data_IF_175238172528
#
_entry.id   IF_175238172528
#
_cell.length_a   1.000
_cell.length_b   1.000
_cell.length_c   1.000
_cell.angle_alpha   90.00
_cell.angle_beta   90.00
_cell.angle_gamma   90.00
#
_symmetry.space_group_name_H-M   'P 1'
#
loop_
_entity.id
_entity.type
_entity.pdbx_description
1 polymer ?
#
# COMPACT_ATOMS: atom_id res chain seq x y z
N UNK A 1 42.83 -25.93 44.32
CA UNK A 1 42.85 -26.58 42.78
C UNK A 1 41.59 -26.34 42.70
N UNK A 2 40.42 -27.07 43.55
CA UNK A 2 39.19 -27.04 43.04
C UNK A 2 38.44 -25.88 43.17
N UNK A 3 38.89 -24.68 43.46
CA UNK A 3 38.33 -23.26 43.34
C UNK A 3 38.21 -22.75 41.93
N UNK A 4 40.05 -22.75 41.60
CA UNK A 4 40.52 -21.83 40.71
C UNK A 4 39.58 -22.75 39.37
N UNK A 5 39.53 -23.96 39.02
CA UNK A 5 38.57 -24.91 38.11
C UNK A 5 36.95 -24.33 38.12
N UNK A 6 36.54 -23.98 38.83
CA UNK A 6 34.99 -23.51 39.18
C UNK A 6 34.74 -22.05 39.00
N UNK A 7 35.86 -21.46 39.18
CA UNK A 7 36.11 -19.82 38.28
C UNK A 7 36.46 -19.68 36.91
N UNK A 8 37.20 -20.54 36.68
CA UNK A 8 37.19 -20.96 35.09
C UNK A 8 36.11 -21.67 34.49
N UNK A 9 35.58 -22.91 35.07
CA UNK A 9 34.32 -22.89 34.13
C UNK A 9 33.44 -22.49 34.47
N UNK A 10 33.13 -20.95 35.53
CA UNK A 10 32.35 -19.88 35.24
C UNK A 10 32.34 -18.61 33.93
N UNK A 11 33.52 -18.60 34.32
CA UNK A 11 34.35 -17.58 33.33
C UNK A 11 34.15 -17.92 31.75
N UNK A 12 33.95 -19.64 31.45
CA UNK A 12 34.17 -20.04 30.09
C UNK A 12 32.70 -19.97 29.75
N UNK A 13 31.59 -20.63 30.49
CA UNK A 13 30.77 -20.27 30.66
C UNK A 13 29.89 -19.14 30.18
N UNK A 14 30.07 -18.19 30.74
CA UNK A 14 29.73 -16.65 30.79
C UNK A 14 30.81 -15.85 29.30
N UNK A 15 31.61 -17.01 28.92
CA UNK A 15 32.31 -16.15 27.67
C UNK A 15 31.59 -16.53 26.26
N UNK A 16 30.84 -18.36 27.01
CA UNK A 16 30.39 -19.05 25.74
C UNK A 16 28.56 -18.09 25.47
N UNK A 17 28.10 -17.61 26.57
CA UNK A 17 26.42 -16.82 26.65
C UNK A 17 26.96 -15.60 25.87
N UNK A 18 28.45 -15.13 26.09
CA UNK A 18 28.30 -14.01 25.35
C UNK A 18 28.48 -13.55 23.88
N UNK A 19 29.52 -15.09 23.18
CA UNK A 19 29.67 -15.48 22.26
C UNK A 19 28.35 -15.96 21.20
N UNK A 20 26.77 -16.04 21.97
CA UNK A 20 25.72 -15.54 20.96
C UNK A 20 25.85 -14.71 20.85
N UNK A 21 26.52 -14.08 19.50
CA UNK A 21 26.60 -13.01 18.77
C UNK A 21 24.74 -13.24 18.12
N UNK A 22 24.27 -12.38 18.37
CA UNK A 22 22.64 -12.28 18.46
C UNK A 22 23.36 -12.08 16.18
N UNK A 23 22.79 -13.35 15.39
CA UNK A 23 22.93 -13.80 14.54
C UNK A 23 21.43 -13.36 14.29
N UNK A 24 21.57 -11.94 13.57
CA UNK A 24 20.95 -10.43 13.09
C UNK A 24 19.77 -11.58 12.52
N UNK A 25 18.36 -11.39 12.98
CA UNK A 25 17.68 -11.92 12.22
C UNK A 25 17.46 -11.45 11.13
N UNK A 26 17.37 -12.24 9.76
CA UNK A 26 17.05 -11.52 8.59
C UNK A 26 15.45 -11.06 8.53
N UNK A 27 15.12 -10.00 8.10
CA UNK A 27 14.14 -9.01 7.70
C UNK A 27 13.45 -9.48 7.03
N UNK A 28 12.40 -10.03 7.18
CA UNK A 28 11.23 -11.01 6.30
C UNK A 28 10.92 -10.28 5.84
N UNK A 29 10.33 -9.84 4.74
CA UNK A 29 9.50 -8.69 3.40
C UNK A 29 8.85 -9.86 3.34
N UNK A 30 7.13 -9.27 3.42
CA UNK A 30 5.86 -10.22 2.19
C UNK A 30 5.50 -9.51 1.18
N UNK A 31 6.08 -9.93 0.03
CA UNK A 31 5.54 -8.99 -0.97
C UNK A 31 3.49 -9.76 -1.78
N UNK A 32 2.96 -9.02 -2.14
CA UNK A 32 1.65 -9.07 -2.80
C UNK A 32 1.70 -8.69 -4.18
N UNK A 33 1.33 -9.07 -5.25
CA UNK A 33 1.25 -8.76 -6.43
C UNK A 33 -0.25 -8.40 -6.48
N UNK A 34 -0.36 -7.04 -7.02
CA UNK A 34 -1.78 -6.45 -7.59
C UNK A 34 -1.38 -6.06 -8.71
N UNK A 35 -1.54 -7.04 -9.86
CA UNK A 35 -0.96 -6.24 -11.32
C UNK A 35 -2.38 -6.63 -11.96
N UNK A 36 -3.34 -7.12 -11.33
CA UNK A 36 -4.87 -7.51 -12.19
C UNK A 36 -6.06 -6.17 -11.99
N UNK A 37 -6.66 -6.14 -12.20
CA UNK A 37 -8.54 -5.57 -12.12
C UNK A 37 -8.26 -5.84 -10.52
N UNK A 38 -9.03 -4.98 -10.07
CA UNK A 38 -9.25 -4.68 -8.55
C UNK A 38 -10.65 -5.17 -8.89
N UNK A 39 -10.82 -6.62 -8.23
CA UNK A 39 -12.49 -7.40 -8.40
C UNK A 39 -12.04 -8.19 -6.40
N UNK A 40 -13.17 -8.55 -6.59
CA UNK A 40 -13.20 -9.60 -5.35
C UNK A 40 -12.24 -10.98 -5.33
N UNK A 41 -11.62 -11.65 -6.05
CA UNK A 41 -10.43 -12.03 -6.52
C UNK A 41 -9.28 -11.28 -5.49
N UNK A 42 -8.73 -10.44 -6.19
CA UNK A 42 -7.67 -9.28 -5.59
C UNK A 42 -8.01 -8.64 -4.51
N UNK A 43 -8.92 -9.15 -3.63
CA UNK A 43 -9.29 -8.72 -2.62
C UNK A 43 -9.06 -10.06 -2.17
N UNK A 44 -9.92 -11.34 -2.00
CA UNK A 44 -8.95 -12.00 -1.62
C UNK A 44 -7.68 -12.19 -1.19
N UNK A 45 -6.76 -12.55 -2.67
CA UNK A 45 -5.13 -12.47 -2.43
C UNK A 45 -4.65 -11.32 -1.61
N UNK A 46 -5.16 -10.28 -1.45
CA UNK A 46 -4.59 -9.13 -0.32
C UNK A 46 -5.07 -9.87 0.90
N UNK A 47 -6.55 -9.90 1.37
CA UNK A 47 -6.80 -10.53 2.32
C UNK A 47 -5.87 -11.65 3.39
N UNK A 48 -6.25 -12.82 2.40
CA UNK A 48 -4.97 -14.05 2.80
C UNK A 48 -3.45 -13.46 2.91
N UNK A 49 -3.01 -12.49 2.03
CA UNK A 49 -1.49 -12.32 2.33
C UNK A 49 -1.30 -11.37 2.89
N UNK A 50 -2.01 -10.62 3.86
CA UNK A 50 -2.11 -9.88 4.63
C UNK A 50 -2.24 -10.84 5.97
N UNK A 51 -2.84 -11.68 6.03
CA UNK A 51 -3.02 -12.53 7.26
C UNK A 51 -1.94 -13.67 7.66
N UNK A 52 -1.43 -13.94 6.20
CA UNK A 52 -0.19 -14.99 5.73
C UNK A 52 1.58 -14.26 6.60
N UNK A 53 1.25 -12.87 6.16
CA UNK A 53 2.25 -11.82 6.40
C UNK A 53 2.43 -12.20 8.25
N UNK A 54 1.09 -11.53 8.62
CA UNK A 54 1.11 -11.79 10.05
C UNK A 54 1.19 -12.48 10.71
N UNK A 55 1.26 -14.14 10.03
CA UNK A 55 1.18 -15.49 10.57
C UNK A 55 2.71 -16.09 11.13
N UNK A 56 3.44 -15.03 9.58
CA UNK A 56 4.92 -15.09 9.54
C UNK A 56 5.97 -14.54 10.29
N UNK A 57 4.88 -13.92 10.75
CA UNK A 57 5.93 -11.97 11.47
C UNK A 57 6.51 -11.32 10.82
N UNK A 58 6.13 -11.12 9.51
CA UNK A 58 6.84 -10.35 8.91
C UNK A 58 7.18 -8.76 8.72
N UNK A 59 8.21 -8.26 8.97
CA UNK A 59 8.67 -7.20 8.93
C UNK A 59 8.09 -6.03 8.40
N UNK A 60 7.98 -6.07 7.37
CA UNK A 60 6.92 -5.22 6.27
C UNK A 60 6.50 -5.86 5.44
N UNK A 61 5.25 -5.57 4.70
CA UNK A 61 4.73 -5.76 3.25
C UNK A 61 4.71 -5.06 1.99
N UNK A 62 5.36 -5.29 1.15
CA UNK A 62 5.26 -4.94 -0.30
C UNK A 62 4.40 -4.92 -1.55
N UNK A 63 3.08 -4.30 -1.53
CA UNK A 63 2.46 -4.28 -2.72
C UNK A 63 3.14 -4.14 -4.21
N UNK A 64 3.12 -4.90 -5.08
CA UNK A 64 3.64 -4.78 -6.19
C UNK A 64 2.64 -4.40 -7.00
N UNK A 65 2.56 -2.80 -7.38
CA UNK A 65 1.23 -2.69 -8.27
C UNK A 65 1.11 -2.56 -9.57
N UNK A 66 0.42 -3.13 -10.04
CA UNK A 66 0.49 -2.42 -11.36
C UNK A 66 -1.48 -2.72 -11.90
N UNK A 67 -2.05 -1.61 -11.94
CA UNK A 67 -3.41 -1.83 -12.40
C UNK A 67 -3.98 -0.32 -13.05
N UNK A 68 -5.40 -0.78 -13.71
CA UNK A 68 -6.00 0.02 -14.12
C UNK A 68 -7.60 0.82 -12.97
N UNK A 69 -7.20 0.00 -12.65
CA UNK A 69 -8.34 0.22 -11.14
C UNK A 69 -9.11 -1.53 -10.98
N UNK A 70 -10.87 -1.22 -10.96
CA UNK A 70 -11.75 -2.32 -10.68
C UNK A 70 -12.74 -1.57 -9.88
N UNK A 71 -13.46 -2.97 -9.03
CA UNK A 71 -14.72 -2.68 -8.25
C UNK A 71 -14.46 -1.55 -6.96
N UNK A 72 -15.36 -0.86 -7.01
CA UNK A 72 -15.22 0.04 -5.53
C UNK A 72 -15.08 -0.69 -4.22
N UNK A 73 -16.21 -1.62 -4.03
CA UNK A 73 -16.26 -2.10 -3.11
C UNK A 73 -15.08 -3.13 -2.46
N UNK A 74 -14.55 -3.84 -3.60
CA UNK A 74 -13.34 -4.53 -3.18
C UNK A 74 -11.96 -3.50 -3.15
N UNK A 75 -11.91 -2.01 -3.77
CA UNK A 75 -11.03 -1.12 -3.58
C UNK A 75 -10.79 -0.81 -2.01
N UNK A 76 -12.15 -0.36 -1.32
CA UNK A 76 -12.75 0.19 0.03
C UNK A 76 -12.16 -1.10 1.18
N UNK A 77 -12.41 -2.19 0.68
CA UNK A 77 -11.99 -3.37 1.71
C UNK A 77 -10.46 -3.61 1.89
N UNK A 78 -9.92 -3.64 0.35
CA UNK A 78 -8.34 -3.35 0.62
C UNK A 78 -7.76 -2.30 1.23
N UNK A 79 -8.65 -1.09 0.93
CA UNK A 79 -7.66 0.15 2.02
C UNK A 79 -8.41 0.00 3.15
N UNK A 80 -9.43 -0.51 3.41
CA UNK A 80 -9.77 -0.86 4.97
C UNK A 80 -8.60 -1.35 5.64
N UNK A 81 -8.57 -2.51 4.87
CA UNK A 81 -7.42 -3.71 5.58
C UNK A 81 -5.87 -3.23 5.55
N UNK A 82 -5.70 -2.47 4.43
CA UNK A 82 -4.25 -1.90 4.65
C UNK A 82 -4.10 -0.76 5.96
N UNK A 83 -5.31 0.11 5.92
CA UNK A 83 -4.79 1.28 6.89
C UNK A 83 -4.39 0.54 8.13
N UNK A 84 -5.31 -0.46 8.71
CA UNK A 84 -5.42 -1.42 9.96
C UNK A 84 -4.47 -2.55 10.09
N UNK A 85 -3.80 -2.54 9.00
CA UNK A 85 -2.45 -3.30 9.11
C UNK A 85 -1.31 -3.54 10.57
N UNK A 86 -1.49 -4.40 11.12
CA UNK A 86 -0.14 -4.25 11.67
C UNK A 86 0.74 -4.02 11.45
N UNK A 87 0.93 -4.88 10.37
CA UNK A 87 2.40 -4.83 9.59
C UNK A 87 2.33 -3.54 9.03
N UNK A 88 3.79 -2.64 8.63
CA UNK A 88 3.67 -1.95 7.58
C UNK A 88 3.54 -2.05 6.06
N UNK A 89 2.19 -1.45 6.01
CA UNK A 89 2.73 -2.35 3.93
C UNK A 89 3.07 -0.75 3.39
N UNK A 90 3.70 -1.33 2.46
CA UNK A 90 4.51 -0.20 1.33
C UNK A 90 4.06 -0.39 -0.16
N UNK A 91 4.21 0.19 -0.93
CA UNK A 91 3.72 -0.01 -2.05
C UNK A 91 4.79 0.57 -3.48
N UNK A 92 4.82 -0.37 -3.89
CA UNK A 92 5.77 -0.03 -5.67
C UNK A 92 4.74 -0.18 -6.39
N UNK A 93 4.94 1.03 -7.26
CA UNK A 93 3.83 1.49 -8.51
C UNK A 93 4.79 1.25 -9.82
N UNK A 94 4.58 -0.05 -10.42
CA UNK A 94 4.98 -0.46 -11.51
C UNK A 94 5.27 0.43 -12.33
N UNK A 95 3.80 0.29 -12.78
CA UNK A 95 3.07 1.57 -14.26
C UNK A 95 2.27 2.03 -13.78
N UNK A 96 0.94 1.34 -13.30
CA UNK A 96 0.25 2.02 -13.13
C UNK A 96 -0.44 2.25 -11.62
N UNK A 97 -1.36 3.17 -11.32
CA UNK A 97 -2.01 3.27 -10.07
C UNK A 97 -3.62 3.92 -10.60
N UNK A 98 -4.25 3.52 -11.07
CA UNK A 98 -4.97 4.18 -11.77
C UNK A 98 -6.74 3.69 -11.11
N UNK A 99 -7.42 4.70 -10.73
CA UNK A 99 -8.87 4.79 -10.00
C UNK A 99 -8.59 3.81 -8.85
N UNK A 100 -9.09 2.66 -8.79
CA UNK A 100 -9.25 2.10 -7.10
C UNK A 100 -7.61 1.55 -6.92
N UNK A 101 -6.88 1.39 -7.72
CA UNK A 101 -5.06 2.10 -7.44
C UNK A 101 -4.64 2.88 -6.78
N UNK A 102 -5.23 4.07 -6.65
CA UNK A 102 -5.05 5.25 -6.32
C UNK A 102 -5.37 5.02 -4.69
N UNK A 103 -6.28 4.82 -4.71
CA UNK A 103 -7.47 4.67 -3.56
C UNK A 103 -6.27 3.75 -2.62
N UNK A 104 -6.17 2.07 -3.11
CA UNK A 104 -5.20 1.77 -2.26
C UNK A 104 -3.94 1.98 -2.21
N UNK A 105 -3.07 3.01 -3.21
CA UNK A 105 -2.13 3.26 -2.83
C UNK A 105 -1.94 3.87 -1.73
N UNK A 106 -2.55 5.00 -1.73
CA UNK A 106 -2.62 6.05 -0.60
C UNK A 106 -3.35 5.78 0.72
N UNK A 107 -3.78 4.48 0.68
CA UNK A 107 -4.06 3.84 2.57
C UNK A 107 -2.56 3.19 2.64
N UNK A 108 -1.82 2.83 1.74
CA UNK A 108 -0.06 2.62 2.14
C UNK A 108 0.57 3.08 3.16
N UNK A 109 1.18 3.30 4.16
CA UNK A 109 2.42 4.09 4.77
C UNK A 109 3.38 4.39 3.96
N UNK A 110 3.95 3.87 2.72
CA UNK A 110 4.70 4.44 2.09
C UNK A 110 3.99 4.63 0.31
N UNK A 111 4.55 5.33 -0.68
CA UNK A 111 4.16 4.62 -1.89
C UNK A 111 5.75 5.44 -2.96
N UNK A 112 6.11 3.88 -3.25
CA UNK A 112 7.77 4.20 -3.93
C UNK A 112 6.78 3.65 -5.61
N UNK A 113 7.90 4.43 -6.73
CA UNK A 113 6.95 4.49 -7.83
C UNK A 113 8.16 3.94 -9.05
N UNK A 114 7.97 3.28 -9.28
CA UNK A 114 8.72 3.33 -11.61
C UNK A 114 9.18 5.17 -11.84
N UNK A 115 9.78 4.92 -12.55
CA UNK A 115 10.63 6.66 -13.41
C UNK A 115 9.02 5.87 -14.85
N UNK A 116 8.19 6.89 -15.20
CA UNK A 116 7.04 6.81 -15.75
C UNK A 116 5.93 6.32 -15.36
N UNK A 117 5.72 5.59 -14.08
CA UNK A 117 4.62 5.29 -13.35
C UNK A 117 3.85 6.23 -13.28
N UNK A 118 2.57 6.15 -13.17
CA UNK A 118 1.72 6.97 -12.80
C UNK A 118 0.56 6.59 -11.53
N UNK A 119 0.05 7.35 -10.88
CA UNK A 119 -1.27 7.54 -9.89
C UNK A 119 -2.40 8.53 -10.57
N UNK A 120 -3.61 8.25 -9.96
CA UNK A 120 -4.85 9.09 -10.18
C UNK A 120 -5.79 8.21 -10.76
N UNK A 121 -6.84 9.74 -11.60
CA UNK A 121 -7.52 9.34 -12.40
C UNK A 121 -8.24 7.85 -11.92
N UNK A 122 -9.22 8.65 -10.74
CA UNK A 122 -10.32 8.13 -9.57
C UNK A 122 -11.87 8.20 -9.78
N UNK A 123 -12.13 9.07 -11.01
CA UNK A 123 -13.21 9.34 -11.48
C UNK A 123 -14.37 7.66 -11.34
N UNK A 124 -15.30 7.89 -10.93
CA UNK A 124 -16.17 6.30 -11.06
C UNK A 124 -17.40 6.55 -11.96
N UNK A 125 -16.70 5.73 -12.80
CA UNK A 125 -17.46 5.13 -14.07
C UNK A 125 -17.88 3.98 -14.47
N UNK A 126 -19.00 3.96 -15.12
CA UNK A 126 -19.49 2.47 -15.43
C UNK A 126 -18.55 1.52 -16.47
N UNK A 127 -19.31 0.45 -17.26
CA UNK A 127 -18.86 -0.45 -17.79
C UNK A 127 -18.21 0.07 -19.05
N UNK A 128 -18.89 1.47 -19.64
CA UNK A 128 -18.77 2.19 -20.75
C UNK A 128 -18.25 2.72 -20.55
N UNK A 129 -17.36 3.49 -19.45
CA UNK A 129 -16.44 4.36 -19.31
C UNK A 129 -17.12 5.60 -18.94
N UNK A 130 -18.63 5.69 -18.75
CA UNK A 130 -19.04 7.20 -18.56
C UNK A 130 -19.50 7.09 -17.08
N UNK A 131 -19.12 8.69 -16.33
CA UNK A 131 -19.09 8.94 -15.47
C UNK A 131 -20.39 8.37 -14.61
N UNK A 132 -20.73 7.55 -13.17
CA UNK A 132 -21.64 7.01 -12.37
C UNK A 132 -22.42 8.53 -11.98
N UNK A 133 -23.75 8.72 -11.31
CA UNK A 133 -24.16 9.85 -10.95
C UNK A 133 -23.06 10.01 -9.67
N UNK A 134 -23.30 11.83 -9.27
CA UNK A 134 -22.62 12.85 -8.01
C UNK A 134 -22.73 12.12 -6.70
N UNK A 135 -23.79 11.12 -6.10
CA UNK A 135 -23.86 10.37 -5.11
C UNK A 135 -22.68 9.42 -5.29
N UNK A 136 -22.13 8.50 -6.06
CA UNK A 136 -20.95 7.92 -6.67
C UNK A 136 -19.76 8.56 -6.24
N UNK A 137 -19.75 9.72 -7.33
CA UNK A 137 -18.76 10.64 -6.74
C UNK A 137 -18.36 11.12 -5.81
N UNK A 138 -19.39 11.71 -4.97
CA UNK A 138 -19.14 11.98 -3.48
C UNK A 138 -19.04 11.25 -2.85
N UNK A 139 -19.02 10.14 -2.73
CA UNK A 139 -18.54 8.85 -1.92
C UNK A 139 -17.26 8.71 -1.63
N UNK A 140 -17.05 8.52 -3.46
CA UNK A 140 -15.35 8.06 -3.11
C UNK A 140 -14.38 9.40 -3.57
N UNK A 141 -14.99 10.66 -3.48
CA UNK A 141 -14.28 11.97 -3.26
C UNK A 141 -13.76 11.84 -1.31
N UNK A 142 -14.94 11.77 -0.94
CA UNK A 142 -14.85 11.31 1.02
C UNK A 142 -13.94 10.10 1.48
N UNK A 143 -13.86 9.01 0.45
CA UNK A 143 -13.34 7.73 0.90
C UNK A 143 -11.70 8.34 0.31
N UNK A 144 -11.77 9.05 -0.30
CA UNK A 144 -9.88 9.42 -1.14
C UNK A 144 -9.32 10.37 0.12
N UNK A 145 -10.35 10.55 -0.04
CA UNK A 145 -10.17 12.26 0.96
C UNK A 145 -9.90 12.05 2.44
N UNK A 146 -10.58 10.91 3.20
CA UNK A 146 -10.62 10.20 4.30
C UNK A 146 -9.28 9.75 4.73
N UNK A 147 -8.77 8.67 3.48
CA UNK A 147 -7.80 7.40 3.20
C UNK A 147 -6.06 8.96 3.27
N UNK A 148 -6.25 9.76 2.62
CA UNK A 148 -4.96 10.75 2.89
C UNK A 148 -4.91 12.01 4.39
N UNK A 149 -5.84 12.02 4.46
CA UNK A 149 -6.25 12.11 6.39
C UNK A 149 -5.82 11.35 7.36
N UNK A 150 -5.95 9.95 6.90
CA UNK A 150 -5.53 9.06 7.79
C UNK A 150 -3.82 8.72 7.81
N UNK A 151 -3.38 9.21 6.67
CA UNK A 151 -2.23 9.39 6.97
C UNK A 151 -1.25 10.21 7.81
N UNK A 152 -1.94 11.16 8.04
CA UNK A 152 -1.55 12.17 9.05
C UNK A 152 -0.80 13.71 8.45
N UNK A 153 -0.17 14.34 9.38
CA UNK A 153 0.17 15.22 9.10
C UNK A 153 1.96 14.96 9.97
N UNK A 154 3.41 15.27 8.95
CA UNK A 154 4.40 15.99 9.36
C UNK A 154 4.49 17.05 10.21
N UNK A 155 5.15 17.18 11.39
CA UNK A 155 5.76 18.48 12.35
C UNK A 155 6.91 18.59 12.08
N UNK A 156 6.89 19.87 11.09
CA UNK A 156 7.87 20.75 10.53
C UNK A 156 8.17 22.13 11.17
N UNK A 157 9.99 22.04 11.28
CA UNK A 157 9.88 23.54 12.24
C UNK A 157 10.70 24.50 11.18
N UNK A 158 10.21 25.54 10.94
CA UNK A 158 10.34 26.43 9.89
C UNK A 158 10.42 27.93 10.75
N UNK A 159 11.89 28.81 10.81
CA UNK A 159 11.82 30.02 11.38
C UNK A 159 11.49 30.27 12.66
N UNK A 160 11.85 28.58 13.21
CA UNK A 160 11.49 28.55 14.78
C UNK A 160 9.59 28.32 15.36
N UNK A 161 8.91 28.58 13.97
CA UNK A 161 7.39 28.43 14.20
C UNK A 161 7.34 26.45 14.13
N UNK A 162 6.25 26.24 14.31
CA UNK A 162 5.78 24.88 13.93
C UNK A 162 4.98 24.72 13.16
N UNK A 163 5.32 24.20 12.09
CA UNK A 163 4.32 23.73 10.99
C UNK A 163 3.97 22.55 10.69
N UNK A 164 2.16 22.54 10.41
CA UNK A 164 1.65 20.86 10.32
C UNK A 164 1.49 20.99 8.60
N UNK A 165 2.32 20.03 8.06
CA UNK A 165 2.02 19.55 6.93
C UNK A 165 1.48 18.57 6.23
N UNK A 166 0.31 18.07 5.76
CA UNK A 166 -0.23 16.78 5.31
C UNK A 166 0.77 16.24 4.63
N UNK A 167 0.92 14.28 5.06
CA UNK A 167 1.83 14.00 4.40
C UNK A 167 1.34 13.56 2.74
N UNK A 168 -0.05 13.37 2.56
CA UNK A 168 -1.06 13.33 1.59
C UNK A 168 -1.51 14.32 1.66
N UNK A 169 -1.78 15.31 0.36
CA UNK A 169 -2.57 16.46 1.16
C UNK A 169 -3.80 15.82 0.22
N UNK A 170 -5.27 16.02 1.38
CA UNK A 170 -6.86 15.27 1.24
C UNK A 170 -7.07 15.83 -0.27
N UNK A 171 -6.96 17.40 -0.66
CA UNK A 171 -7.31 18.32 -1.97
C UNK A 171 -6.96 17.54 -2.89
N UNK A 172 -5.43 16.81 -2.94
CA UNK A 172 -5.08 16.77 -4.54
C UNK A 172 -5.71 15.09 -4.51
N UNK A 173 -6.21 14.59 -3.52
CA UNK A 173 -6.53 12.64 -3.33
C UNK A 173 -8.01 13.30 -4.04
N UNK A 174 -8.94 14.21 -3.79
CA UNK A 174 -10.42 15.25 -4.07
C UNK A 174 -10.24 14.95 -5.97
N UNK A 175 -8.77 15.79 -6.00
CA UNK A 175 -8.82 15.91 -7.15
C UNK A 175 -8.72 15.01 -8.35
N UNK A 176 -7.76 13.82 -7.76
CA UNK A 176 -7.86 12.27 -8.13
C UNK A 176 -9.43 11.72 -9.12
N UNK A 177 -10.90 12.68 -7.99
CA UNK A 177 -12.06 12.01 -8.44
C UNK A 177 -12.44 12.97 -8.95
N UNK A 178 -12.74 14.43 -9.13
CA UNK A 178 -13.63 14.90 -9.10
C UNK A 178 -12.56 16.36 -10.11
N UNK A 179 -13.17 16.65 -11.45
CA UNK A 179 -12.93 17.36 -12.35
C UNK A 179 -13.17 19.03 -12.18
N UNK A 180 -14.05 19.24 -11.29
CA UNK A 180 -14.22 20.40 -10.32
C UNK A 180 -13.46 20.87 -9.32
N UNK A 181 -12.61 20.02 -8.51
CA UNK A 181 -11.31 20.08 -7.83
C UNK A 181 -10.02 21.05 -8.38
N UNK A 182 -9.57 22.26 -7.86
CA UNK A 182 -9.01 23.24 -8.35
C UNK A 182 -7.70 22.95 -7.27
N UNK A 183 -6.36 22.67 -7.55
CA UNK A 183 -5.25 22.62 -6.87
C UNK A 183 -4.31 23.14 -7.41
N UNK A 184 -4.15 24.91 -6.75
CA UNK A 184 -3.22 25.67 -7.02
C UNK A 184 -1.37 25.40 -7.41
N UNK A 185 -1.19 25.60 -8.52
CA UNK A 185 0.46 25.30 -9.35
C UNK A 185 -0.14 23.57 -10.31
N UNK A 186 -1.33 23.23 -9.75
CA UNK A 186 -0.97 21.47 -9.85
C UNK A 186 -2.26 21.07 -11.23
N UNK A 187 -3.09 21.31 -10.84
CA UNK A 187 -4.15 21.45 -11.80
C UNK A 187 -5.60 22.17 -11.74
N UNK A 188 -6.46 22.30 -12.53
CA UNK A 188 -7.61 23.59 -13.26
C UNK A 188 -8.52 23.09 -12.87
N UNK A 189 -9.55 23.44 -12.70
CA UNK A 189 -11.24 23.08 -13.12
C UNK A 189 -11.59 22.59 -14.45
N UNK A 190 -12.08 21.31 -14.68
CA UNK A 190 -12.65 20.41 -15.97
C UNK A 190 -11.36 19.41 -16.58
N UNK A 191 -10.52 19.29 -15.26
CA UNK A 191 -9.88 17.78 -15.34
C UNK A 191 -9.79 17.01 -14.44
N UNK A 192 -9.43 15.74 -14.58
CA UNK A 192 -9.53 14.98 -13.55
C UNK A 192 -7.64 14.31 -13.24
N UNK A 193 -7.48 14.71 -12.25
CA UNK A 193 -5.81 14.68 -11.98
C UNK A 193 -5.30 12.99 -11.78
N UNK A 194 -3.89 13.13 -12.65
CA UNK A 194 -2.74 12.02 -12.52
C UNK A 194 -1.69 12.61 -12.54
N UNK A 195 -0.84 12.05 -11.50
CA UNK A 195 0.46 12.03 -11.51
C UNK A 195 1.18 11.61 -12.13
N UNK A 196 2.55 11.77 -12.60
CA UNK A 196 3.39 10.89 -13.18
C UNK A 196 4.53 10.98 -12.10
N UNK A 197 5.33 9.68 -12.17
CA UNK A 197 5.87 9.46 -10.94
C UNK A 197 7.04 11.20 -10.41
N UNK A 198 7.17 11.74 -10.96
CA UNK A 198 7.96 12.78 -11.09
C UNK A 198 6.87 14.20 -10.23
N UNK A 199 6.00 14.22 -10.26
CA UNK A 199 4.74 14.91 -9.98
C UNK A 199 4.60 14.98 -8.74
N UNK A 200 3.86 13.31 -8.62
CA UNK A 200 3.85 12.48 -7.58
C UNK A 200 4.82 12.68 -6.01
N UNK A 201 5.86 12.59 -6.45
CA UNK A 201 7.53 12.91 -5.80
C UNK A 201 7.33 14.38 -5.16
N UNK A 202 6.98 15.17 -6.28
CA UNK A 202 6.83 16.52 -5.69
C UNK A 202 5.98 17.33 -4.93
N UNK A 203 4.63 16.55 -4.94
CA UNK A 203 3.20 16.76 -4.25
C UNK A 203 3.42 16.01 -3.27
N UNK A 204 4.26 14.81 -2.82
CA UNK A 204 3.90 13.99 -1.70
C UNK A 204 3.08 13.17 -1.59
N UNK A 205 2.90 12.51 -3.00
CA UNK A 205 2.51 11.50 -3.21
C UNK A 205 3.43 9.77 -3.74
N UNK A 206 4.25 10.19 -3.78
CA UNK A 206 5.30 9.60 -3.65
C UNK A 206 6.22 9.67 -2.73
N UNK A 207 6.92 8.48 -1.95
CA UNK A 207 7.82 8.73 -0.92
C UNK A 207 9.25 8.80 -1.59
N UNK A 208 9.31 8.21 -2.74
CA UNK A 208 10.54 7.73 -3.60
C UNK A 208 10.79 7.31 -5.27
N UNK A 209 11.55 7.53 -5.92
CA UNK A 209 11.50 7.03 -7.19
C UNK A 209 12.86 5.47 -7.23
N UNK A 210 12.25 4.07 -7.54
CA UNK A 210 12.57 3.19 -7.59
C UNK A 210 12.33 2.40 -8.72
N UNK A 211 13.58 1.97 -9.30
CA UNK A 211 13.83 1.08 -10.40
C UNK A 211 13.11 -0.50 -10.55
N UNK A 212 13.38 -0.34 -8.98
CA UNK A 212 12.75 -2.52 -8.80
C UNK A 212 11.83 -2.30 -7.09
N UNK A 213 11.62 -3.57 -6.74
CA UNK A 213 11.09 -3.90 -5.44
C UNK A 213 12.28 -4.52 -4.54
N UNK A 214 13.14 -4.25 -5.08
CA UNK A 214 14.66 -4.94 -4.43
C UNK A 214 14.96 -3.48 -4.36
N UNK A 215 15.48 -2.47 -5.17
CA UNK A 215 15.77 -1.17 -4.34
C UNK A 215 14.83 -0.19 -3.43
N UNK A 216 13.77 -0.81 -3.17
CA UNK A 216 12.64 -0.01 -2.42
C UNK A 216 13.06 -1.03 -1.02
N UNK A 217 13.02 -2.17 -0.98
CA UNK A 217 13.64 -2.96 0.05
C UNK A 217 14.94 -2.26 0.63
N UNK A 218 15.96 -2.69 0.11
CA UNK A 218 17.51 -2.04 0.33
C UNK A 218 17.67 -0.29 0.90
N UNK A 219 17.15 0.75 0.09
CA UNK A 219 17.26 2.00 -0.14
C UNK A 219 16.27 2.34 0.86
N UNK A 220 15.28 2.46 0.62
CA UNK A 220 13.94 3.01 1.49
C UNK A 220 13.33 2.24 2.46
N UNK A 221 12.90 1.08 2.71
CA UNK A 221 12.67 0.19 3.74
C UNK A 221 13.94 -0.39 4.64
N UNK A 222 15.54 -0.13 3.99
CA UNK A 222 16.43 -0.07 4.74
C UNK A 222 17.03 -1.45 5.44
N UNK A 223 16.22 -2.31 4.78
CA UNK A 223 16.65 -3.69 5.10
C UNK A 223 17.71 -4.42 4.20
N UNK A 224 18.69 -4.48 4.63
CA UNK A 224 19.98 -4.85 4.19
C UNK A 224 20.41 -6.38 4.03
N UNK A 225 19.91 -7.28 5.08
CA UNK A 225 19.81 -8.64 4.82
C UNK A 225 18.44 -9.13 5.75
N UNK A 226 17.42 -9.69 4.13
CA UNK A 226 16.45 -9.92 4.59
C UNK A 226 16.38 -11.42 3.54
N UNK A 227 14.97 -11.65 3.91
CA UNK A 227 14.13 -12.75 3.18
C UNK A 227 12.85 -12.52 2.38
N UNK A 228 12.55 -12.67 0.87
CA UNK A 228 11.70 -12.52 0.07
C UNK A 228 10.66 -14.02 0.46
N UNK A 229 8.89 -13.60 1.29
CA UNK A 229 8.40 -14.30 0.73
C UNK A 229 7.27 -13.73 0.29
N UNK A 230 6.78 -14.38 -1.45
CA UNK A 230 5.44 -14.07 -1.71
C UNK A 230 4.23 -14.80 -1.37
N UNK A 231 3.24 -13.87 -1.67
CA UNK A 231 2.18 -14.76 -1.78
C UNK A 231 1.72 -15.24 -2.97
N UNK A 232 1.71 -16.73 -2.27
CA UNK A 232 0.88 -17.65 -3.32
C UNK A 232 -0.72 -17.90 -3.12
N UNK A 233 -1.59 -17.40 -4.72
CA UNK A 233 -2.92 -18.19 -4.51
C UNK A 233 -3.00 -19.58 -4.51
N UNK A 234 -3.63 -20.01 -3.65
CA UNK A 234 -3.61 -21.72 -3.51
C UNK A 234 -5.20 -22.01 -4.47
N UNK A 235 -4.98 -23.24 -4.89
CA UNK A 235 -6.52 -23.58 -5.47
C UNK A 235 -7.64 -23.24 -5.33
N UNK A 236 -8.07 -23.21 -3.13
CA UNK A 236 -8.96 -22.81 -3.02
C UNK A 236 -9.10 -21.15 -3.23
N UNK A 237 -8.29 -20.20 -2.91
CA UNK A 237 -8.77 -18.92 -3.35
C UNK A 237 -8.97 -19.03 -4.73
N UNK A 238 -8.73 -19.68 -5.91
CA UNK A 238 -9.18 -19.47 -7.20
C UNK A 238 -10.46 -20.18 -6.79
N UNK A 239 -10.70 -21.09 -6.30
CA UNK A 239 -12.10 -21.72 -6.50
C UNK A 239 -13.38 -20.76 -5.46
N UNK A 240 -12.68 -19.92 -3.91
CA UNK A 240 -13.34 -19.01 -3.81
C UNK A 240 -13.77 -17.51 -4.31
N UNK A 241 -12.89 -17.58 -5.25
CA UNK A 241 -12.67 -16.11 -6.29
C UNK A 241 -14.22 -16.45 -7.19
N UNK A 242 -14.09 -17.65 -8.01
CA UNK A 242 -15.21 -17.96 -9.20
C UNK A 242 -16.50 -18.17 -8.32
N UNK A 243 -16.66 -18.85 -7.14
CA UNK A 243 -17.51 -19.07 -6.55
C UNK A 243 -18.09 -17.67 -6.24
N UNK A 244 -17.41 -16.76 -5.78
CA UNK A 244 -18.04 -15.23 -5.15
C UNK A 244 -18.59 -14.64 -6.41
N UNK A 245 -17.92 -14.65 -7.53
CA UNK A 245 -18.60 -14.01 -9.01
C UNK A 245 -19.99 -14.73 -9.46
N UNK A 246 -20.03 -16.09 -9.55
CA UNK A 246 -21.08 -16.66 -9.72
C UNK A 246 -22.37 -16.71 -9.25
N UNK A 247 -22.01 -16.52 -7.63
CA UNK A 247 -23.18 -16.13 -6.46
C UNK A 247 -23.46 -14.61 -7.00
N UNK A 248 -23.03 -14.23 -7.08
CA UNK A 248 -23.18 -12.11 -7.15
C UNK A 248 -23.91 -12.07 -9.07
N UNK A 249 -23.68 -12.37 -9.75
CA UNK A 249 -23.72 -12.64 -11.20
C UNK A 249 -25.53 -12.91 -11.09
N UNK A 250 -25.98 -14.11 -10.01
CA UNK A 250 -27.57 -14.60 -9.99
C UNK A 250 -28.37 -13.18 -8.94
N UNK A 251 -27.57 -12.76 -8.06
CA UNK A 251 -28.40 -11.45 -7.29
C UNK A 251 -28.88 -10.75 -8.24
N UNK A 252 -27.76 -9.91 -9.31
CA UNK A 252 -28.15 -8.80 -9.91
C UNK A 252 -29.32 -9.20 -11.12
N UNK A 253 -29.26 -10.45 -11.42
CA UNK A 253 -30.47 -10.73 -12.28
C UNK A 253 -31.78 -11.34 -11.73
N UNK A 254 -31.54 -11.30 -10.12
CA UNK A 254 -33.10 -11.58 -9.82
C UNK A 254 -33.76 -10.28 -9.12
N UNK A 255 -32.72 -8.95 -9.10
CA UNK A 255 -33.36 -7.32 -8.91
C UNK A 255 -33.79 -6.76 -10.08
N UNK A 256 -33.82 -7.30 -11.47
CA UNK A 256 -34.28 -6.54 -12.50
C UNK A 256 -35.65 -7.27 -13.02
#
# INVERSE_FOLDING_TARGET
MKRLLTILTAIILILAISLQSEAKEKSLIYTIDIKKEIDNTTWIYLHNGLSEAKQLSADAILLHMNTYGGLLESADSMRTAILYSPIPVYVFIDNNAASAGALISIACKKIYMRKGANIGAATVVNQTGAALPDKYQSYMRSMIRSTAEAQGKDTLIQNGDTIYKWKRDPLIAEAMVDDRVIVPNLIDSGKVLTLTSQEALKWGYCDGIAESPDQVITEYIGCKDYEIKSYQPSWFDNVKAVSYTHLRAHETEADL
#
